data_IF_455057669372
#
_entry.id   IF_455057669372
#
_cell.length_a   1.000
_cell.length_b   1.000
_cell.length_c   1.000
_cell.angle_alpha   90.00
_cell.angle_beta   90.00
_cell.angle_gamma   90.00
#
_symmetry.space_group_name_H-M   'P 1'
#
loop_
_entity.id
_entity.type
_entity.pdbx_description
1 polymer ?
#
# COMPACT_ATOMS: atom_id res chain seq x y z
N UNK A 1 -18.51 4.54 20.92
CA UNK A 1 -18.34 4.52 19.30
C UNK A 1 -18.90 3.56 18.17
N UNK A 2 -18.79 4.42 17.32
CA UNK A 2 -19.24 3.38 16.57
C UNK A 2 -18.68 3.81 15.03
N UNK A 3 -18.10 2.33 14.51
CA UNK A 3 -16.89 2.38 13.72
C UNK A 3 -17.48 1.65 12.70
N UNK A 4 -17.66 2.43 11.26
CA UNK A 4 -18.04 1.79 9.98
C UNK A 4 -17.17 1.50 8.75
N UNK A 5 -16.85 -0.17 8.67
CA UNK A 5 -16.05 -0.17 7.45
C UNK A 5 -16.26 -0.47 6.21
N UNK A 6 -16.25 0.00 5.24
CA UNK A 6 -16.28 -0.09 3.87
C UNK A 6 -16.06 -1.21 3.15
N UNK A 7 -15.79 -2.04 3.77
CA UNK A 7 -14.96 -3.39 3.20
C UNK A 7 -15.77 -4.64 3.77
N UNK A 8 -15.59 -5.76 2.61
CA UNK A 8 -16.84 -6.82 3.69
C UNK A 8 -15.45 -7.16 4.81
N UNK A 9 -15.70 -7.63 5.80
CA UNK A 9 -14.61 -8.53 6.62
C UNK A 9 -15.60 -9.90 7.60
N UNK A 10 -14.86 -11.16 7.57
CA UNK A 10 -15.35 -12.22 7.80
C UNK A 10 -15.82 -11.69 9.54
N UNK A 11 -17.21 -12.73 9.95
CA UNK A 11 -17.33 -12.16 11.17
C UNK A 11 -16.64 -13.01 12.25
N UNK A 12 -15.59 -13.32 12.06
CA UNK A 12 -14.67 -14.11 12.62
C UNK A 12 -13.95 -12.94 13.05
N UNK A 13 -13.20 -12.17 12.42
CA UNK A 13 -12.41 -10.48 12.24
C UNK A 13 -13.08 -9.67 13.27
N UNK A 14 -14.37 -9.55 12.45
CA UNK A 14 -15.51 -8.47 13.35
C UNK A 14 -15.88 -8.94 14.65
N UNK A 15 -15.66 -10.27 15.43
CA UNK A 15 -15.88 -10.52 16.53
C UNK A 15 -14.49 -10.50 17.39
N UNK A 16 -13.05 -10.58 16.61
CA UNK A 16 -11.78 -10.13 17.20
C UNK A 16 -12.33 -8.80 17.53
N UNK A 17 -12.89 -7.84 17.03
CA UNK A 17 -12.39 -6.46 17.11
C UNK A 17 -13.30 -5.70 17.75
N UNK A 18 -14.88 -6.78 17.97
CA UNK A 18 -15.82 -6.37 18.92
C UNK A 18 -15.20 -6.52 20.57
N UNK A 19 -14.59 -7.95 20.83
CA UNK A 19 -13.52 -8.21 21.54
C UNK A 19 -12.33 -7.51 22.19
N UNK A 20 -11.71 -6.48 21.13
CA UNK A 20 -10.87 -5.94 21.37
C UNK A 20 -11.32 -4.33 22.03
N UNK A 21 -12.50 -3.59 21.83
CA UNK A 21 -12.53 -2.70 22.00
C UNK A 21 -14.47 -3.09 22.66
N UNK A 22 -14.42 -3.47 23.89
CA UNK A 22 -16.00 -3.38 24.15
C UNK A 22 -16.46 -2.70 24.41
N UNK A 23 -17.80 -2.17 24.21
CA UNK A 23 -19.20 -1.23 24.00
C UNK A 23 -18.88 -0.59 22.73
N UNK A 24 -18.36 -1.11 21.95
CA UNK A 24 -18.26 -0.02 20.42
C UNK A 24 -19.13 -0.96 19.68
N UNK A 25 -19.94 -0.60 18.46
CA UNK A 25 -20.37 -0.82 17.42
C UNK A 25 -19.58 -0.67 16.29
N UNK A 26 -19.03 -1.87 15.88
CA UNK A 26 -18.75 -2.42 14.57
C UNK A 26 -19.38 -2.94 13.47
N UNK A 27 -19.04 -2.16 12.36
CA UNK A 27 -20.16 -3.03 11.18
C UNK A 27 -19.47 -2.65 10.04
N UNK A 28 -19.75 -4.24 9.21
CA UNK A 28 -18.84 -4.06 7.92
C UNK A 28 -19.87 -4.27 6.57
N UNK A 29 -19.89 -3.24 5.75
CA UNK A 29 -20.24 -3.66 4.45
C UNK A 29 -19.75 -4.22 3.34
N UNK A 30 -20.10 -4.88 2.28
CA UNK A 30 -19.28 -5.59 1.35
C UNK A 30 -19.20 -4.69 0.04
N UNK A 31 -19.77 -3.15 0.25
CA UNK A 31 -19.49 -2.07 -0.65
C UNK A 31 -19.52 -0.38 -0.11
N UNK A 32 -18.58 0.31 -0.73
CA UNK A 32 -19.03 1.81 -0.27
C UNK A 32 -20.55 2.08 -0.57
N UNK A 33 -21.13 1.52 -1.34
CA UNK A 33 -22.59 2.25 -1.51
C UNK A 33 -23.63 1.58 -0.63
N UNK A 34 -23.36 0.20 -0.12
CA UNK A 34 -24.24 -0.22 1.34
C UNK A 34 -23.85 0.67 2.46
N UNK A 35 -22.77 0.74 2.42
CA UNK A 35 -21.83 1.38 4.01
C UNK A 35 -23.26 3.16 4.05
N UNK A 36 -23.15 3.53 2.67
CA UNK A 36 -23.93 5.14 3.01
C UNK A 36 -24.59 5.22 3.43
N UNK A 37 -25.99 4.50 3.67
CA UNK A 37 -27.02 5.02 4.19
C UNK A 37 -26.90 3.94 5.86
N UNK A 38 -25.98 3.49 6.38
CA UNK A 38 -25.33 3.07 7.47
C UNK A 38 -24.32 4.12 8.40
N UNK A 39 -23.48 5.01 7.62
CA UNK A 39 -22.92 6.02 8.36
C UNK A 39 -23.10 7.23 9.08
N UNK A 40 -24.28 7.71 9.00
CA UNK A 40 -24.91 9.16 10.00
C UNK A 40 -24.55 9.04 10.58
N UNK A 41 -24.67 8.07 11.65
CA UNK A 41 -24.29 8.05 13.25
C UNK A 41 -23.20 7.45 13.54
N UNK A 42 -22.34 7.57 12.44
CA UNK A 42 -20.32 6.73 12.64
C UNK A 42 -19.39 8.09 13.19
N UNK A 43 -19.03 7.25 14.14
CA UNK A 43 -17.45 8.31 15.20
C UNK A 43 -16.42 8.23 14.12
N UNK A 44 -16.11 6.93 13.47
CA UNK A 44 -15.42 6.71 12.46
C UNK A 44 -15.67 5.70 11.61
N UNK A 45 -15.07 5.97 10.07
CA UNK A 45 -15.19 5.18 8.98
C UNK A 45 -13.72 4.59 9.02
N UNK A 46 -13.49 3.34 8.50
CA UNK A 46 -12.85 2.36 7.62
C UNK A 46 -12.74 2.47 6.32
N UNK A 47 -11.62 2.82 5.33
CA UNK A 47 -11.85 2.92 4.17
C UNK A 47 -10.16 2.77 3.28
N UNK A 48 -10.69 2.41 1.98
CA UNK A 48 -9.72 2.19 1.28
C UNK A 48 -9.01 4.17 0.77
N UNK A 49 -7.98 3.85 1.04
CA UNK A 49 -7.23 5.21 0.70
C UNK A 49 -7.18 5.81 -0.93
N UNK A 50 -7.65 5.20 -1.68
CA UNK A 50 -8.21 5.43 -3.52
C UNK A 50 -9.59 5.99 -3.17
N UNK A 51 -10.62 5.70 -2.01
CA UNK A 51 -11.78 5.99 -2.47
C UNK A 51 -12.30 7.24 -2.12
N UNK A 52 -12.97 7.76 -2.50
CA UNK A 52 -14.04 8.65 -2.64
C UNK A 52 -14.40 9.24 -1.62
N UNK A 53 -14.21 10.22 -0.35
CA UNK A 53 -14.33 10.23 0.99
C UNK A 53 -15.69 11.34 0.78
N UNK A 54 -15.96 12.24 0.14
CA UNK A 54 -16.67 13.10 0.62
C UNK A 54 -17.96 12.74 0.41
N UNK A 55 -18.61 11.59 -0.11
CA UNK A 55 -20.28 11.46 -0.26
C UNK A 55 -19.91 11.06 1.83
N UNK A 56 -19.29 10.30 1.99
CA UNK A 56 -19.47 9.52 3.74
C UNK A 56 -19.24 10.61 4.27
N UNK A 57 -18.95 11.72 4.20
CA UNK A 57 -18.29 12.91 4.85
C UNK A 57 -19.91 14.37 5.21
N UNK A 58 -20.75 14.04 3.86
CA UNK A 58 -21.61 14.47 3.63
C UNK A 58 -23.06 13.86 4.20
N UNK A 59 -22.44 12.65 4.17
CA UNK A 59 -23.59 11.66 5.18
C UNK A 59 -23.19 11.29 6.57
N UNK A 60 -21.98 11.84 7.18
CA UNK A 60 -21.33 11.82 8.67
C UNK A 60 -21.29 13.03 9.28
N UNK A 61 -22.10 13.60 9.68
CA UNK A 61 -21.78 14.82 10.39
C UNK A 61 -20.96 14.56 11.57
N UNK A 62 -21.55 13.66 12.32
CA UNK A 62 -20.41 12.91 13.47
C UNK A 62 -19.10 12.47 13.24
N UNK A 63 -18.29 12.09 12.23
CA UNK A 63 -17.36 11.30 12.08
C UNK A 63 -15.81 12.12 12.44
N UNK A 64 -15.72 12.04 13.71
CA UNK A 64 -13.88 12.17 14.08
C UNK A 64 -12.72 11.60 13.39
N UNK A 65 -13.00 10.26 12.95
CA UNK A 65 -11.81 9.42 12.47
C UNK A 65 -11.98 8.73 11.62
N UNK A 66 -10.92 9.14 10.36
CA UNK A 66 -10.98 8.08 9.45
C UNK A 66 -9.85 7.22 9.25
N UNK A 67 -10.00 5.68 9.13
CA UNK A 67 -8.79 5.21 8.93
C UNK A 67 -8.34 4.77 7.46
N UNK A 68 -7.15 4.67 6.52
CA UNK A 68 -7.05 4.26 5.40
C UNK A 68 -6.85 2.95 5.58
N UNK A 69 -7.48 1.70 4.90
CA UNK A 69 -6.97 0.49 4.91
C UNK A 69 -5.78 0.49 3.96
N UNK A 70 -5.47 1.02 3.51
CA UNK A 70 -4.01 1.32 2.56
C UNK A 70 -3.04 2.06 3.44
N UNK A 71 -1.54 2.28 2.86
CA UNK A 71 -0.42 2.89 2.71
C UNK A 71 -0.90 4.36 2.48
N UNK A 72 -1.35 5.04 1.11
CA UNK A 72 -1.97 5.78 0.59
C UNK A 72 -2.56 6.38 0.98
N UNK A 73 -2.56 7.97 1.48
CA UNK A 73 -4.23 8.85 1.58
C UNK A 73 -4.63 9.96 1.15
N UNK A 74 -3.37 10.36 0.00
CA UNK A 74 -3.53 11.15 -0.71
C UNK A 74 -4.93 11.95 -1.46
N UNK A 75 -5.95 10.56 -1.62
CA UNK A 75 -7.24 10.95 -1.81
C UNK A 75 -8.41 11.39 -0.86
N UNK A 76 -8.06 11.02 0.28
CA UNK A 76 -8.47 10.96 1.51
C UNK A 76 -8.40 12.52 1.88
N UNK A 77 -7.28 13.11 1.58
CA UNK A 77 -6.77 14.51 2.97
C UNK A 77 -7.60 15.70 1.35
N UNK A 78 -9.28 15.88 2.02
CA UNK A 78 -9.87 17.04 1.67
C UNK A 78 -9.86 17.97 2.44
N UNK A 79 -10.36 19.32 1.90
CA UNK A 79 -10.60 20.68 2.45
C UNK A 79 -11.54 20.11 3.44
N UNK A 80 -12.50 19.82 3.45
CA UNK A 80 -13.77 19.36 4.46
C UNK A 80 -12.82 18.68 5.38
N UNK A 81 -12.30 17.81 5.11
CA UNK A 81 -11.54 16.60 6.35
C UNK A 81 -10.42 17.54 7.53
N UNK A 82 -9.68 18.64 6.84
CA UNK A 82 -8.86 19.46 7.66
C UNK A 82 -9.77 20.98 8.11
N UNK A 83 -10.95 21.51 7.63
CA UNK A 83 -11.72 22.00 8.44
C UNK A 83 -12.45 21.75 9.65
N UNK A 84 -12.75 19.98 9.24
CA UNK A 84 -13.48 19.42 10.32
C UNK A 84 -12.54 18.62 11.67
N UNK A 85 -11.15 19.32 11.01
CA UNK A 85 -10.31 18.68 11.90
C UNK A 85 -10.60 17.20 12.45
N UNK A 86 -10.33 16.17 11.05
CA UNK A 86 -10.97 14.84 11.61
C UNK A 86 -9.48 13.91 11.19
N UNK A 87 -9.30 13.28 12.48
CA UNK A 87 -8.76 12.24 12.57
C UNK A 87 -7.62 11.15 11.30
N UNK A 88 -7.04 11.36 10.70
CA UNK A 88 -6.41 10.40 9.89
C UNK A 88 -5.45 9.39 9.96
N UNK A 89 -5.62 8.69 10.44
CA UNK A 89 -4.86 6.87 10.13
C UNK A 89 -4.60 6.54 8.85
N UNK A 90 -3.51 5.18 8.82
CA UNK A 90 -3.43 4.63 7.93
C UNK A 90 -2.71 3.56 8.05
N UNK A 91 -3.02 2.50 7.30
CA UNK A 91 -2.06 0.85 7.44
C UNK A 91 -0.74 1.12 7.23
N UNK A 92 0.08 2.29 7.45
CA UNK A 92 1.59 2.10 7.39
C UNK A 92 2.43 0.81 7.37
N UNK A 93 3.20 0.14 7.01
CA UNK A 93 4.25 -0.76 7.04
C UNK A 93 3.67 -1.97 6.97
N UNK A 94 2.35 -2.02 6.61
CA UNK A 94 1.23 -3.73 6.67
C UNK A 94 1.37 -4.29 5.75
N UNK A 95 1.62 -3.52 4.18
CA UNK A 95 2.03 -4.01 2.75
C UNK A 95 3.46 -4.27 2.42
N UNK A 96 4.51 -3.68 3.17
CA UNK A 96 5.85 -3.71 2.47
C UNK A 96 6.54 -4.84 2.16
N UNK A 97 6.04 -5.96 3.11
CA UNK A 97 6.85 -7.34 2.39
C UNK A 97 6.02 -7.76 1.12
N UNK A 98 4.93 -7.77 0.78
CA UNK A 98 4.22 -8.38 -0.10
C UNK A 98 4.51 -7.39 -1.51
N UNK A 99 4.46 -5.79 -1.27
CA UNK A 99 4.94 -4.88 -2.42
C UNK A 99 6.59 -5.48 -2.39
N UNK A 100 6.96 -5.30 -1.53
CA UNK A 100 8.45 -5.44 -2.05
C UNK A 100 8.74 -6.93 -2.84
N UNK A 101 8.34 -7.89 -2.35
CA UNK A 101 7.69 -9.70 -2.90
C UNK A 101 7.37 -9.36 -4.58
N UNK A 102 6.08 -8.76 -4.76
CA UNK A 102 5.72 -8.71 -6.12
C UNK A 102 6.58 -7.56 -7.04
N UNK A 103 7.55 -6.42 -6.32
CA UNK A 103 8.47 -5.75 -7.28
C UNK A 103 9.55 -6.58 -7.63
N UNK A 104 10.09 -7.54 -6.85
CA UNK A 104 11.37 -8.50 -7.48
C UNK A 104 10.50 -9.70 -8.38
N UNK A 105 9.42 -10.04 -7.77
CA UNK A 105 8.76 -10.94 -8.71
C UNK A 105 8.59 -10.64 -10.04
N UNK A 106 8.39 -9.20 -10.50
CA UNK A 106 8.36 -8.34 -11.72
C UNK A 106 9.63 -7.69 -12.11
N UNK A 107 10.19 -7.42 -11.85
CA UNK A 107 11.99 -7.04 -12.28
C UNK A 107 12.60 -8.45 -12.50
N UNK A 108 12.28 -9.19 -12.00
CA UNK A 108 13.17 -10.83 -12.21
C UNK A 108 12.34 -11.43 -13.54
N UNK A 109 10.94 -11.31 -13.60
CA UNK A 109 10.36 -11.21 -14.86
C UNK A 109 10.93 -10.90 -16.18
N UNK A 110 11.01 -9.29 -15.66
CA UNK A 110 11.47 -8.69 -17.00
C UNK A 110 13.02 -9.11 -17.39
N UNK A 111 13.93 -9.15 -16.36
CA UNK A 111 15.14 -9.64 -16.52
C UNK A 111 15.95 -10.58 -17.02
N UNK A 112 14.93 -12.06 -16.51
CA UNK A 112 14.69 -12.75 -17.32
C UNK A 112 13.84 -13.47 -18.80
N UNK A 113 13.30 -12.08 -19.26
CA UNK A 113 12.29 -12.73 -20.09
C UNK A 113 11.19 -13.31 -20.23
N UNK A 114 10.38 -13.69 -19.37
CA UNK A 114 9.37 -14.70 -18.31
C UNK A 114 8.04 -14.65 -19.42
N UNK A 115 7.67 -13.15 -19.87
CA UNK A 115 6.54 -12.95 -20.45
C UNK A 115 6.86 -13.34 -22.04
N UNK A 116 8.17 -13.11 -22.67
CA UNK A 116 8.15 -13.53 -23.95
C UNK A 116 8.28 -14.99 -23.83
N UNK A 117 8.95 -16.02 -23.14
CA UNK A 117 8.82 -17.01 -22.76
C UNK A 117 7.79 -17.84 -22.93
N UNK A 118 6.53 -17.16 -21.93
CA UNK A 118 5.33 -17.68 -21.64
C UNK A 118 4.53 -17.43 -23.07
N UNK A 119 4.31 -16.75 -23.56
CA UNK A 119 3.73 -16.63 -24.68
C UNK A 119 4.31 -17.60 -26.35
N UNK A 120 6.14 -17.74 -26.44
CA UNK A 120 6.30 -18.85 -26.92
C UNK A 120 5.91 -20.09 -26.36
N UNK A 121 5.48 -20.29 -25.72
CA UNK A 121 5.37 -21.70 -25.30
C UNK A 121 4.03 -21.84 -25.66
N UNK A 122 3.19 -21.18 -25.00
CA UNK A 122 1.64 -20.92 -25.75
C UNK A 122 1.65 -21.09 -27.54
N UNK A 123 2.00 -20.59 -27.75
CA UNK A 123 2.43 -20.76 -29.13
C UNK A 123 3.38 -22.20 -30.04
N UNK A 124 3.92 -22.65 -28.89
CA UNK A 124 4.93 -24.34 -29.41
C UNK A 124 6.37 -23.70 -29.96
N UNK A 125 6.68 -22.35 -29.66
CA UNK A 125 7.93 -21.66 -30.23
C UNK A 125 8.89 -22.19 -29.38
N UNK A 126 10.26 -22.85 -29.56
CA UNK A 126 11.52 -23.39 -28.93
C UNK A 126 12.15 -22.18 -29.32
N UNK A 127 12.49 -21.02 -28.79
CA UNK A 127 13.60 -19.80 -29.27
C UNK A 127 13.89 -19.15 -27.80
N UNK A 128 15.35 -19.07 -27.71
CA UNK A 128 15.60 -18.72 -26.26
C UNK A 128 15.74 -17.40 -26.40
N UNK A 129 15.02 -16.50 -25.73
CA UNK A 129 15.39 -14.70 -25.84
C UNK A 129 16.69 -14.76 -25.08
N UNK A 130 17.48 -13.21 -25.32
CA UNK A 130 18.73 -12.57 -24.70
C UNK A 130 17.72 -12.30 -23.60
N UNK A 131 18.84 -13.33 -22.28
CA UNK A 131 18.21 -12.98 -20.88
C UNK A 131 19.05 -12.18 -20.18
N UNK A 132 18.97 -11.59 -19.18
CA UNK A 132 20.03 -11.19 -18.37
C UNK A 132 20.19 -11.54 -16.71
N UNK A 133 20.36 -11.07 -16.03
CA UNK A 133 20.88 -11.25 -14.27
C UNK A 133 21.38 -10.07 -13.38
N UNK A 134 20.39 -9.98 -12.55
CA UNK A 134 20.58 -9.39 -11.55
C UNK A 134 21.95 -9.33 -10.85
N UNK A 135 22.86 -10.39 -10.83
CA UNK A 135 24.36 -10.12 -10.53
C UNK A 135 25.01 -8.64 -10.62
N UNK A 136 25.72 -8.47 -9.82
CA UNK A 136 26.56 -7.05 -9.52
C UNK A 136 26.00 -5.69 -10.60
N UNK A 137 24.30 -5.88 -10.94
CA UNK A 137 23.79 -4.65 -11.45
C UNK A 137 23.63 -3.72 -10.44
N UNK A 138 23.72 -2.49 -11.28
CA UNK A 138 23.06 -1.23 -10.10
C UNK A 138 22.08 -1.17 -10.30
N UNK A 139 20.73 -1.13 -9.30
CA UNK A 139 19.34 -0.94 -8.55
C UNK A 139 19.47 0.59 -8.05
N UNK A 140 18.48 1.37 -8.64
CA UNK A 140 18.21 2.78 -8.14
C UNK A 140 16.76 2.39 -7.91
N UNK A 141 16.20 2.69 -6.03
CA UNK A 141 15.16 2.79 -5.50
C UNK A 141 14.56 4.11 -5.18
N UNK A 142 13.89 4.91 -6.14
CA UNK A 142 13.48 6.52 -6.00
C UNK A 142 12.10 6.38 -5.02
N UNK A 143 12.19 6.56 -3.37
CA UNK A 143 11.31 6.66 -2.69
C UNK A 143 11.76 5.76 -1.77
N UNK A 144 12.46 6.21 -0.82
CA UNK A 144 13.29 5.12 0.47
C UNK A 144 12.68 5.13 1.83
N UNK A 145 11.32 4.58 1.79
CA UNK A 145 10.63 4.37 2.49
C UNK A 145 10.61 2.56 3.56
N UNK A 146 9.35 2.33 4.02
CA UNK A 146 9.26 0.79 4.57
C UNK A 146 9.41 0.21 3.44
N UNK A 147 8.70 0.54 2.26
CA UNK A 147 9.09 -0.44 0.97
C UNK A 147 10.23 -0.24 0.70
N UNK A 148 10.63 0.50 0.23
CA UNK A 148 12.03 0.83 -0.19
C UNK A 148 13.20 -0.01 0.43
N UNK A 149 13.04 0.38 1.62
CA UNK A 149 13.82 -0.13 2.84
C UNK A 149 13.76 -1.91 2.42
N UNK A 150 12.52 -2.93 2.69
CA UNK A 150 11.70 -3.85 2.59
C UNK A 150 12.31 -4.29 1.01
N UNK A 151 12.40 -3.52 -0.02
CA UNK A 151 12.73 -4.12 -1.37
C UNK A 151 14.35 -4.24 -1.81
N UNK A 152 15.16 -3.32 -0.57
CA UNK A 152 16.56 -3.12 -1.04
C UNK A 152 17.21 -4.41 -0.09
N UNK A 153 16.77 -4.66 1.19
CA UNK A 153 16.81 -5.48 2.01
C UNK A 153 17.35 -7.37 0.84
N UNK A 154 15.79 -7.44 0.13
CA UNK A 154 15.53 -8.83 -0.69
C UNK A 154 16.97 -8.31 -1.88
N UNK A 155 17.27 -7.31 -2.74
CA UNK A 155 17.73 -7.03 -3.20
C UNK A 155 19.63 -7.74 -3.01
N UNK A 156 19.68 -7.18 -1.67
CA UNK A 156 21.67 -8.23 -1.25
C UNK A 156 21.21 -9.24 -1.54
N UNK A 157 20.60 -9.94 -1.76
CA UNK A 157 20.58 -11.69 -2.11
C UNK A 157 20.68 -11.98 -3.49
N UNK A 158 20.97 -10.82 -4.59
CA UNK A 158 21.44 -10.81 -5.43
C UNK A 158 22.38 -10.26 -5.47
N UNK A 159 23.26 -9.87 -5.02
CA UNK A 159 25.10 -8.86 -5.27
C UNK A 159 24.56 -7.97 -6.15
N UNK A 160 23.63 -7.10 -5.80
CA UNK A 160 23.48 -5.87 -6.78
C UNK A 160 23.89 -4.40 -5.99
N UNK A 161 24.34 -3.23 -6.38
CA UNK A 161 24.73 -2.43 -6.61
C UNK A 161 23.34 -1.63 -5.71
N UNK A 162 23.09 -0.97 -4.50
CA UNK A 162 21.65 -0.20 -4.07
C UNK A 162 22.05 1.30 -3.96
N UNK A 163 21.25 2.07 -5.05
CA UNK A 163 21.42 3.28 -4.92
C UNK A 163 19.91 3.99 -4.18
N UNK A 164 20.07 4.38 -3.07
CA UNK A 164 18.51 5.14 -2.59
C UNK A 164 18.58 6.36 -3.42
N UNK A 165 16.85 6.83 -3.70
CA UNK A 165 16.81 8.44 -3.66
C UNK A 165 15.90 8.82 -2.86
N UNK A 166 15.83 9.81 -1.73
CA UNK A 166 15.17 10.21 -0.28
C UNK A 166 15.00 11.93 -0.63
N UNK A 167 13.70 12.17 0.03
CA UNK A 167 13.88 13.47 0.02
C UNK A 167 15.22 14.39 0.90
N UNK A 168 15.41 13.77 1.93
CA UNK A 168 16.25 14.13 2.77
C UNK A 168 17.30 13.00 2.97
N UNK A 169 18.86 13.31 2.65
CA UNK A 169 20.06 12.57 2.96
C UNK A 169 20.33 11.95 4.60
N UNK A 170 19.22 10.53 5.11
CA UNK A 170 19.36 10.11 6.52
C UNK A 170 19.83 8.43 5.93
N UNK A 171 20.20 7.89 7.84
CA UNK A 171 20.19 6.55 7.55
C UNK A 171 19.28 5.79 6.34
N UNK A 172 20.27 4.86 5.43
CA UNK A 172 19.38 4.17 4.67
C UNK A 172 20.19 2.52 5.03
N UNK A 173 19.40 1.84 5.46
CA UNK A 173 20.31 0.68 5.93
C UNK A 173 19.83 -0.18 4.25
N UNK A 174 20.84 -1.22 4.30
CA UNK A 174 20.64 -1.97 2.62
C UNK A 174 21.46 -1.15 1.31
N UNK A 175 21.58 0.50 1.46
CA UNK A 175 22.14 0.97 0.34
C UNK A 175 23.37 0.93 0.46
N UNK A 176 24.42 1.29 -1.24
CA UNK A 176 25.65 1.27 -1.08
C UNK A 176 25.74 3.03 -0.82
N UNK A 177 24.46 4.35 -1.31
CA UNK A 177 24.62 5.11 -1.91
C UNK A 177 23.21 6.05 -1.79
N UNK A 178 23.64 7.07 -0.68
CA UNK A 178 22.04 7.41 -0.64
C UNK A 178 22.63 9.05 -1.83
N UNK A 179 21.32 9.24 -2.27
CA UNK A 179 21.15 10.86 -3.21
C UNK A 179 19.79 11.34 -2.97
N UNK A 180 19.82 12.67 -3.00
CA UNK A 180 18.32 13.68 -3.17
C UNK A 180 17.99 13.98 -4.70
N UNK A 181 16.51 14.01 -4.69
CA UNK A 181 16.18 14.04 -6.32
C UNK A 181 17.15 14.89 -7.04
N UNK A 182 17.87 16.19 -6.50
CA UNK A 182 18.36 16.93 -7.49
C UNK A 182 19.63 16.26 -8.10
N UNK A 183 20.63 15.30 -7.22
CA UNK A 183 21.34 14.85 -7.25
C UNK A 183 21.14 13.53 -8.53
N UNK A 184 20.16 13.09 -9.34
CA UNK A 184 19.85 12.31 -10.18
C UNK A 184 19.66 12.97 -11.46
#
# INVERSE_FOLDING_TARGET
MKLVILNKISEEKLTEFRNAVPGSVIESYPSPCDALSHVSDADAIAMWGFQNVQPFLEASPHVRWIHSLSDGVEHLLTKDMLKRLIILTNSHGIHDHAVADHTLALLLSLVRCLPVMIRQQDQKIWKRPKTDSLYQKTVAIIGYGSIGKAIAQRMKGFNTKILAVKKHISDAPFTDQVYTADQI
#
